data_IF_641758071280
#
_entry.id   IF_641758071280
#
_cell.length_a   1.000
_cell.length_b   1.000
_cell.length_c   1.000
_cell.angle_alpha   90.00
_cell.angle_beta   90.00
_cell.angle_gamma   90.00
#
_symmetry.space_group_name_H-M   'P 1'
#
loop_
_entity.id
_entity.type
_entity.pdbx_description
1 polymer ?
#
# COMPACT_ATOMS: atom_id res chain seq x y z
N UNK A 1 -3.53 -8.08 14.17
CA UNK A 1 -3.43 -6.43 14.67
C UNK A 1 -1.55 -6.87 14.18
N UNK A 2 -1.77 -6.74 12.51
CA UNK A 2 -0.22 -6.79 11.76
C UNK A 2 0.52 -5.24 12.15
N UNK A 3 1.33 -5.29 12.67
CA UNK A 3 2.39 -4.40 12.72
C UNK A 3 3.17 -4.32 11.67
N UNK A 4 2.56 -3.00 10.73
CA UNK A 4 3.87 -3.01 9.64
C UNK A 4 5.10 -2.46 10.06
N UNK A 5 6.53 -2.85 9.91
CA UNK A 5 6.96 -2.24 9.91
C UNK A 5 7.62 -1.33 8.63
N UNK A 6 7.71 -0.14 9.66
CA UNK A 6 8.04 1.31 8.86
C UNK A 6 9.48 1.63 9.64
N UNK A 7 10.78 1.52 7.91
CA UNK A 7 11.84 1.96 7.84
C UNK A 7 11.77 3.50 8.72
N UNK A 8 12.84 3.75 9.76
CA UNK A 8 13.29 4.35 10.49
C UNK A 8 13.79 5.46 8.77
N UNK A 9 14.30 6.69 9.94
CA UNK A 9 13.14 7.83 9.30
C UNK A 9 14.01 8.09 7.89
N UNK A 10 13.14 7.98 6.73
CA UNK A 10 13.37 8.67 5.14
C UNK A 10 14.34 9.54 5.35
N UNK A 11 15.22 9.68 4.56
CA UNK A 11 16.04 11.41 4.20
C UNK A 11 14.73 11.66 2.83
N UNK A 12 14.99 13.29 2.75
CA UNK A 12 13.44 14.02 2.31
C UNK A 12 13.95 13.60 0.69
N UNK A 13 12.78 12.99 0.06
CA UNK A 13 13.22 12.92 -1.71
C UNK A 13 13.64 11.70 -1.54
N UNK A 14 14.00 10.59 -1.06
CA UNK A 14 13.95 9.14 -1.26
C UNK A 14 12.51 8.70 -2.01
N UNK A 15 13.32 7.10 -1.87
CA UNK A 15 11.76 6.65 -2.50
C UNK A 15 11.69 4.96 -1.25
N UNK A 16 10.69 4.20 -0.60
CA UNK A 16 10.62 3.80 0.10
C UNK A 16 9.40 3.15 -0.51
N UNK A 17 9.64 1.54 0.01
CA UNK A 17 8.56 0.24 -0.46
C UNK A 17 7.89 -0.09 1.07
N UNK A 18 6.69 -0.02 0.65
CA UNK A 18 5.49 -0.28 2.36
C UNK A 18 5.12 -1.79 1.38
N UNK A 19 5.41 -2.83 2.59
CA UNK A 19 5.58 -4.45 2.38
C UNK A 19 4.20 -4.59 3.23
N UNK A 20 3.30 -5.14 2.79
CA UNK A 20 2.03 -5.80 3.58
C UNK A 20 2.43 -7.63 3.33
N UNK A 21 3.19 -8.11 4.21
CA UNK A 21 2.89 -9.85 4.01
C UNK A 21 1.58 -10.42 4.45
N UNK A 22 0.75 -11.61 3.57
CA UNK A 22 -0.31 -12.07 3.90
C UNK A 22 -0.10 -13.16 3.43
N UNK A 23 -0.67 -14.33 3.98
CA UNK A 23 -0.90 -15.92 3.24
C UNK A 23 -2.51 -16.09 3.08
N UNK A 24 -2.90 -16.41 1.99
CA UNK A 24 -4.50 -16.71 2.31
C UNK A 24 -4.72 -18.36 1.89
N UNK A 25 -4.44 -19.28 2.17
CA UNK A 25 -4.30 -20.26 1.81
C UNK A 25 -4.96 -21.44 0.57
N UNK A 26 -6.25 -21.17 0.72
CA UNK A 26 -7.05 -21.99 0.14
C UNK A 26 -8.17 -20.64 -0.76
N UNK A 27 -8.11 -19.44 -0.17
CA UNK A 27 -8.89 -18.72 -0.51
C UNK A 27 -8.06 -17.71 -1.87
N UNK A 28 -9.47 -16.80 -2.67
CA UNK A 28 -8.34 -15.69 -3.24
C UNK A 28 -8.51 -14.66 -2.75
N UNK A 29 -7.82 -13.78 -3.52
CA UNK A 29 -7.42 -12.40 -3.00
C UNK A 29 -8.55 -11.90 -3.79
N UNK A 30 -9.47 -10.92 -2.81
CA UNK A 30 -10.14 -9.94 -3.16
C UNK A 30 -9.94 -8.61 -3.29
N UNK A 31 -9.29 -8.27 -2.56
CA UNK A 31 -8.45 -6.84 -2.78
C UNK A 31 -7.27 -6.78 -1.50
N UNK A 32 -6.43 -5.63 -2.30
CA UNK A 32 -5.43 -4.87 -1.07
C UNK A 32 -5.47 -3.70 -1.07
N UNK A 33 -6.33 -3.14 0.27
CA UNK A 33 -6.14 -1.39 0.72
C UNK A 33 -5.40 -0.93 1.26
N UNK A 34 -4.34 0.25 1.03
CA UNK A 34 -3.78 1.17 1.63
C UNK A 34 -3.98 2.36 2.16
N UNK A 35 -3.59 2.12 3.21
CA UNK A 35 -4.44 3.76 4.04
C UNK A 35 -3.11 4.40 4.39
N UNK A 36 -2.95 5.72 4.21
CA UNK A 36 -2.28 6.60 5.25
C UNK A 36 -2.95 7.59 6.36
N UNK A 37 -3.47 7.54 7.59
CA UNK A 37 -3.95 8.21 8.64
C UNK A 37 -5.38 8.20 8.27
N UNK A 38 -5.84 6.99 7.83
CA UNK A 38 -7.02 6.28 7.56
C UNK A 38 -7.77 6.70 6.19
N UNK A 39 -6.97 7.25 5.18
CA UNK A 39 -7.53 7.66 4.14
C UNK A 39 -6.79 6.85 3.01
N UNK A 40 -7.69 6.28 2.21
CA UNK A 40 -7.33 5.54 1.06
C UNK A 40 -6.33 6.03 -0.22
N UNK A 41 -5.53 5.33 -0.22
CA UNK A 41 -4.38 6.04 -1.17
C UNK A 41 -3.69 4.82 -2.48
N UNK A 42 -3.48 3.59 -1.86
CA UNK A 42 -3.89 2.64 -2.93
C UNK A 42 -4.66 1.47 -2.90
N UNK A 43 -5.32 0.86 -3.56
CA UNK A 43 -5.99 -0.13 -3.89
C UNK A 43 -5.50 -1.25 -4.81
N UNK A 44 -5.15 -2.80 -5.01
CA UNK A 44 -5.41 -4.10 -5.76
C UNK A 44 -6.25 -4.43 -5.81
N UNK A 45 -6.49 -4.69 -7.10
CA UNK A 45 -8.33 -5.59 -7.19
C UNK A 45 -7.80 -6.46 -8.26
N UNK A 46 -7.34 -7.87 -8.11
CA UNK A 46 -6.71 -8.62 -8.97
C UNK A 46 -7.61 -8.91 -10.55
N UNK A 47 -9.11 -8.64 -10.35
CA UNK A 47 -10.21 -8.47 -11.12
C UNK A 47 -9.99 -7.11 -12.04
N UNK A 48 -9.73 -5.96 -11.56
CA UNK A 48 -9.98 -4.55 -11.91
C UNK A 48 -9.01 -4.60 -13.16
N UNK A 49 -8.98 -3.25 -14.20
CA UNK A 49 -8.83 -2.94 -15.51
C UNK A 49 -7.98 -1.57 -15.01
N UNK A 50 -6.84 -0.51 -14.74
CA UNK A 50 -5.38 -1.73 -13.67
C UNK A 50 -5.92 -2.09 -12.81
N UNK A 51 -5.26 -3.29 -12.48
CA UNK A 51 -5.81 -3.82 -11.19
C UNK A 51 -4.87 -3.34 -9.99
N UNK A 52 -4.54 -2.07 -10.01
CA UNK A 52 -3.46 -1.03 -9.18
C UNK A 52 -3.66 -0.07 -9.72
N UNK A 53 -4.58 1.12 -8.51
CA UNK A 53 -5.42 2.32 -8.71
C UNK A 53 -4.60 3.21 -7.79
N UNK A 54 -4.05 4.33 -8.05
CA UNK A 54 -3.67 5.40 -7.23
C UNK A 54 -4.91 6.53 -6.84
N UNK A 55 -4.80 6.55 -5.30
CA UNK A 55 -5.82 7.43 -5.36
C UNK A 55 -4.85 8.95 -4.07
N UNK A 56 -5.46 9.90 -5.41
CA UNK A 56 -4.75 11.07 -5.07
C UNK A 56 -4.59 11.21 -3.66
N UNK A 57 -3.31 11.47 -2.71
CA UNK A 57 -3.30 12.28 -1.52
C UNK A 57 -1.97 13.30 -0.98
N UNK A 58 -2.27 13.87 -0.22
CA UNK A 58 -0.91 14.58 -0.15
C UNK A 58 -0.05 13.61 1.27
N UNK A 59 1.93 14.01 0.20
CA UNK A 59 2.64 13.44 0.79
C UNK A 59 3.05 11.65 0.23
N UNK A 60 2.02 11.85 -0.48
CA UNK A 60 2.48 10.08 -1.35
C UNK A 60 2.07 10.48 -2.29
N UNK A 61 2.93 9.80 -3.01
CA UNK A 61 3.59 9.61 -4.68
C UNK A 61 3.61 8.18 -4.98
N UNK A 62 2.62 7.18 -5.09
CA UNK A 62 3.24 6.01 -5.83
C UNK A 62 3.49 5.48 -7.19
N UNK A 63 4.38 4.97 -7.04
CA UNK A 63 4.80 4.43 -8.41
C UNK A 63 4.03 2.81 -9.04
N UNK A 64 2.88 3.30 -9.43
CA UNK A 64 1.81 2.41 -10.12
C UNK A 64 2.91 1.08 -10.57
N UNK A 65 3.98 1.33 -11.63
CA UNK A 65 4.96 0.24 -12.05
C UNK A 65 5.85 -0.70 -11.11
N UNK A 66 5.88 -0.30 -9.98
CA UNK A 66 6.49 -0.93 -9.27
C UNK A 66 5.92 -1.27 -7.84
N UNK A 67 4.64 -1.30 -8.46
CA UNK A 67 3.45 -1.36 -6.88
C UNK A 67 2.17 -2.66 -7.07
N UNK A 68 2.11 -3.57 -6.30
CA UNK A 68 1.34 -4.88 -6.60
C UNK A 68 0.35 -5.09 -5.44
N UNK A 69 0.02 -6.25 -5.39
CA UNK A 69 -0.62 -6.73 -4.49
C UNK A 69 0.09 -6.80 -2.91
N UNK A 70 1.11 -6.72 -2.66
CA UNK A 70 1.98 -7.14 -1.58
C UNK A 70 3.01 -5.84 -0.95
N UNK A 71 3.01 -4.89 -2.34
CA UNK A 71 3.82 -4.06 -1.85
C UNK A 71 3.49 -2.47 -2.49
N UNK A 72 3.82 -1.11 -1.86
CA UNK A 72 3.49 0.22 -2.20
C UNK A 72 5.05 0.88 -2.60
N UNK A 73 5.17 1.29 -3.92
CA UNK A 73 6.35 2.02 -4.03
C UNK A 73 6.16 3.48 -3.96
N UNK A 74 6.45 3.90 -2.51
CA UNK A 74 6.72 5.92 -2.69
C UNK A 74 7.97 6.34 -3.27
N UNK A 75 7.55 7.81 -4.16
CA UNK A 75 8.54 8.43 -4.28
C UNK A 75 8.47 9.79 -3.84
N UNK A 76 9.76 10.03 -3.96
CA UNK A 76 10.25 11.65 -3.23
C UNK A 76 9.44 11.74 -1.64
N UNK A 77 9.66 11.08 -1.24
CA UNK A 77 9.14 11.26 0.12
C UNK A 77 9.14 12.56 1.11
N UNK A 78 8.53 13.22 1.67
CA UNK A 78 8.72 14.76 2.17
C UNK A 78 8.24 14.37 3.44
N UNK A 79 7.92 15.55 4.30
CA UNK A 79 7.34 15.82 5.75
C UNK A 79 6.06 15.27 5.68
N UNK A 80 5.18 15.74 4.83
CA UNK A 80 3.67 15.93 4.67
C UNK A 80 3.53 13.77 4.23
N UNK A 81 4.65 13.01 4.46
CA UNK A 81 4.64 11.62 3.97
C UNK A 81 4.60 11.07 5.36
N UNK A 82 5.02 11.70 6.53
CA UNK A 82 5.06 11.02 7.70
C UNK A 82 3.37 10.88 7.98
N UNK A 83 3.36 9.52 8.76
CA UNK A 83 2.14 9.48 9.44
C UNK A 83 1.71 8.06 9.68
N UNK A 84 0.85 6.94 9.75
CA UNK A 84 0.38 5.82 9.90
C UNK A 84 -0.28 5.15 9.00
N UNK A 85 0.92 4.45 8.44
CA UNK A 85 0.36 3.51 6.97
C UNK A 85 -0.13 2.28 7.32
N UNK A 86 -0.93 1.37 7.16
CA UNK A 86 -1.97 0.47 7.33
C UNK A 86 -2.40 -0.23 5.80
N UNK A 87 -2.31 -1.37 6.01
CA UNK A 87 -2.66 -2.43 4.70
C UNK A 87 -3.93 -3.48 4.99
N UNK A 88 -4.73 -3.39 4.19
CA UNK A 88 -5.91 -3.98 4.55
C UNK A 88 -6.51 -5.18 3.53
N UNK A 89 -6.34 -6.67 3.92
CA UNK A 89 -6.95 -7.68 2.58
C UNK A 89 -7.83 -8.34 2.92
N UNK A 90 -8.38 -8.62 1.20
CA UNK A 90 -10.03 -9.31 2.00
C UNK A 90 -9.59 -10.11 1.20
N UNK A 91 -9.67 -11.55 1.19
CA UNK A 91 -10.24 -12.59 0.83
C UNK A 91 -11.56 -12.88 0.19
N UNK A 92 -11.87 -13.58 -0.57
CA UNK A 92 -13.24 -14.30 -0.92
C UNK A 92 -14.00 -15.46 0.25
N UNK A 93 -15.12 -15.08 0.86
CA UNK A 93 -15.64 -15.84 1.39
C UNK A 93 -15.15 -17.32 0.93
N UNK A 94 -14.87 -18.39 1.46
CA UNK A 94 -15.04 -19.78 0.69
C UNK A 94 -16.39 -19.85 0.35
#
# INVERSE_FOLDING_TARGET
MLMMDVPSPTTQGESVELICSYELDEDKLYSVKWYKDDIEFYRYVPNDWPPGQFLPLQGVRVDLSKSGSQSVYLRHVDLNSAGTYRCEVSAEAP
#
